data_IF_315216718074
#
_entry.id   IF_315216718074
#
_cell.length_a   1.000
_cell.length_b   1.000
_cell.length_c   1.000
_cell.angle_alpha   90.00
_cell.angle_beta   90.00
_cell.angle_gamma   90.00
#
_symmetry.space_group_name_H-M   'P 1'
#
loop_
_entity.id
_entity.type
_entity.pdbx_description
1 polymer ?
#
# COMPACT_ATOMS: atom_id res chain seq x y z
N UNK A 1 18.41 6.02 7.02
CA UNK A 1 17.36 5.74 7.83
C UNK A 1 17.84 6.07 9.40
N UNK A 2 16.32 7.22 9.98
CA UNK A 2 16.20 7.17 11.31
C UNK A 2 14.91 7.16 11.73
N UNK A 3 14.59 6.58 12.49
CA UNK A 3 13.34 5.96 13.12
C UNK A 3 13.18 6.90 14.59
N UNK A 4 12.05 7.39 14.83
CA UNK A 4 11.71 7.35 16.32
C UNK A 4 10.50 6.60 16.71
N UNK A 5 10.18 6.12 17.61
CA UNK A 5 9.17 5.20 17.74
C UNK A 5 7.53 6.12 18.59
N UNK A 6 6.78 6.08 18.58
CA UNK A 6 5.59 6.67 18.90
C UNK A 6 4.51 6.08 20.18
N UNK A 7 3.74 6.54 20.55
CA UNK A 7 2.35 5.76 21.01
C UNK A 7 1.54 5.27 20.20
N UNK A 8 1.26 4.12 20.61
CA UNK A 8 0.45 3.28 20.12
C UNK A 8 -0.94 4.26 19.41
N UNK A 9 -1.10 3.69 18.24
CA UNK A 9 -2.24 4.05 17.28
C UNK A 9 -2.15 5.84 17.17
N UNK A 10 -0.72 6.03 17.25
CA UNK A 10 -0.23 7.58 16.60
C UNK A 10 0.19 7.12 14.46
N UNK A 11 0.18 6.17 14.90
CA UNK A 11 0.35 6.11 13.20
C UNK A 11 1.87 6.30 12.71
N UNK A 12 2.19 5.84 11.65
CA UNK A 12 3.34 6.24 10.59
C UNK A 12 3.53 7.72 10.37
N UNK A 13 4.53 8.32 10.27
CA UNK A 13 4.83 9.51 9.73
C UNK A 13 6.25 9.22 8.82
N UNK A 14 6.27 9.22 7.79
CA UNK A 14 7.61 9.06 6.54
C UNK A 14 7.78 10.19 6.06
N UNK A 15 9.13 10.95 6.18
CA UNK A 15 9.79 11.83 5.53
C UNK A 15 10.79 11.68 4.35
N UNK A 16 10.72 11.88 3.38
CA UNK A 16 12.02 11.49 2.00
C UNK A 16 13.05 12.90 2.54
N UNK A 17 14.00 12.81 3.33
CA UNK A 17 14.67 14.09 3.67
C UNK A 17 15.27 14.74 2.33
N UNK A 18 16.21 13.74 1.29
CA UNK A 18 16.63 13.89 0.25
C UNK A 18 15.61 13.07 -0.93
N UNK A 19 14.49 13.79 -1.47
CA UNK A 19 13.53 12.92 -2.43
C UNK A 19 14.42 13.43 -3.93
N UNK A 20 15.27 14.17 -4.20
CA UNK A 20 15.94 13.91 -5.29
C UNK A 20 17.06 12.74 -5.62
N UNK A 21 17.52 12.50 -4.04
CA UNK A 21 18.34 11.23 -4.29
C UNK A 21 17.60 9.61 -4.05
N UNK A 22 16.19 9.75 -3.95
CA UNK A 22 15.50 8.67 -3.44
C UNK A 22 14.30 8.58 -4.85
N UNK A 23 14.71 7.48 -6.05
CA UNK A 23 13.96 8.10 -7.14
C UNK A 23 12.65 7.18 -7.55
N UNK A 24 12.48 6.01 -6.71
CA UNK A 24 11.56 5.25 -7.21
C UNK A 24 10.68 5.47 -6.15
N UNK A 25 10.89 5.21 -5.03
CA UNK A 25 10.03 4.96 -3.45
C UNK A 25 9.58 6.11 -3.10
N UNK A 26 8.04 6.12 -3.01
CA UNK A 26 7.57 7.38 -2.14
C UNK A 26 7.32 6.75 -0.97
N UNK A 27 6.90 8.06 -0.08
CA UNK A 27 6.87 7.93 1.28
C UNK A 27 5.67 6.74 1.64
N UNK A 28 4.38 6.81 0.76
CA UNK A 28 3.19 6.03 1.05
C UNK A 28 3.38 4.49 0.60
N UNK A 29 4.31 4.82 -0.39
CA UNK A 29 5.02 3.31 -0.47
C UNK A 29 5.87 2.47 0.78
N UNK A 30 6.37 3.29 1.19
CA UNK A 30 7.33 2.89 2.37
C UNK A 30 6.54 2.64 3.75
N UNK A 31 5.34 3.40 3.90
CA UNK A 31 4.06 3.51 4.95
C UNK A 31 3.74 1.72 4.66
N UNK A 32 3.41 1.56 3.42
CA UNK A 32 2.21 0.07 3.18
C UNK A 32 3.40 -0.94 3.73
N UNK A 33 4.91 -0.57 2.52
CA UNK A 33 5.66 -2.07 3.16
C UNK A 33 6.03 -2.26 5.15
N UNK A 34 6.04 -1.10 5.51
CA UNK A 34 6.37 -0.81 7.26
C UNK A 34 5.43 -0.94 7.74
N UNK A 35 3.64 -1.31 7.61
CA UNK A 35 2.78 -1.75 8.17
C UNK A 35 2.54 -3.47 8.07
N UNK A 36 3.37 -3.59 6.40
CA UNK A 36 3.46 -5.42 6.27
C UNK A 36 4.57 -6.05 7.48
N UNK A 37 5.40 -5.22 7.60
CA UNK A 37 6.78 -5.40 8.36
C UNK A 37 6.32 -5.51 9.63
N UNK A 38 5.33 -5.01 10.12
CA UNK A 38 4.91 -4.60 11.41
C UNK A 38 5.22 -3.48 12.57
N UNK A 39 5.82 -2.83 11.52
CA UNK A 39 6.37 -1.33 11.71
C UNK A 39 5.19 -0.69 11.98
N UNK A 40 4.14 0.03 13.10
CA UNK A 40 2.94 1.10 12.87
C UNK A 40 3.08 2.07 13.25
N UNK A 41 3.27 2.48 14.69
CA UNK A 41 3.72 3.60 15.43
C UNK A 41 5.74 4.11 14.82
N UNK A 42 5.66 5.18 14.13
CA UNK A 42 6.85 5.43 13.97
C UNK A 42 6.77 6.88 13.08
N UNK A 43 8.23 7.71 13.88
CA UNK A 43 8.72 8.50 12.94
C UNK A 43 9.59 8.52 11.99
N UNK A 44 9.76 7.92 10.87
CA UNK A 44 10.96 7.71 9.91
C UNK A 44 11.42 8.58 8.73
N UNK A 45 12.77 8.80 9.27
CA UNK A 45 13.21 10.13 8.00
C UNK A 45 14.32 9.32 7.27
N UNK A 46 13.51 9.13 6.14
CA UNK A 46 14.81 8.77 4.49
C UNK A 46 15.77 9.39 4.03
N UNK A 47 17.10 9.40 3.98
CA UNK A 47 18.52 9.80 3.34
C UNK A 47 18.85 9.36 2.98
N UNK A 48 19.43 9.63 1.65
CA UNK A 48 20.75 9.20 0.46
C UNK A 48 21.35 10.30 0.34
N UNK A 49 22.90 9.79 0.61
CA UNK A 49 23.58 11.60 -0.03
C UNK A 49 23.99 11.30 -1.53
N UNK A 50 23.17 10.11 -1.84
CA UNK A 50 23.74 9.72 -3.85
C UNK A 50 22.24 9.53 -4.45
N UNK A 51 21.57 9.55 -5.57
CA UNK A 51 21.30 8.73 -6.08
C UNK A 51 20.71 7.61 -5.97
N UNK A 52 19.44 7.09 -5.12
CA UNK A 52 19.51 5.57 -5.16
C UNK A 52 17.92 5.04 -5.40
N UNK A 53 17.38 3.70 -5.86
CA UNK A 53 16.44 3.53 -6.09
C UNK A 53 15.36 4.41 -4.89
N UNK A 54 15.84 3.68 -3.76
CA UNK A 54 15.33 3.50 -2.28
C UNK A 54 14.90 2.18 -1.83
N UNK A 55 15.49 1.21 -2.35
CA UNK A 55 15.08 -0.15 -2.01
C UNK A 55 15.39 -0.42 -0.62
N UNK A 56 16.75 -0.54 -0.46
CA UNK A 56 17.51 -0.28 0.09
C UNK A 56 17.57 0.23 1.53
N UNK A 57 17.06 1.62 1.66
CA UNK A 57 16.29 2.25 2.41
C UNK A 57 15.02 1.44 3.79
N UNK A 58 14.79 0.49 3.15
CA UNK A 58 13.71 -0.32 3.63
C UNK A 58 14.20 -1.34 5.04
N UNK A 59 15.24 -1.90 4.46
CA UNK A 59 16.62 -2.69 4.95
C UNK A 59 17.02 -1.96 5.93
N UNK A 60 17.19 -0.71 6.26
CA UNK A 60 17.92 0.37 6.99
C UNK A 60 16.92 1.10 7.87
N UNK A 61 15.63 0.85 7.83
CA UNK A 61 14.63 0.79 8.47
C UNK A 61 14.48 0.19 9.33
N UNK A 62 14.22 -1.15 9.26
CA UNK A 62 14.49 -2.45 9.74
C UNK A 62 15.60 -2.66 10.61
N UNK A 63 16.59 -2.25 10.40
CA UNK A 63 17.72 -2.32 11.36
C UNK A 63 17.75 -1.35 12.35
N UNK A 64 17.15 0.27 11.72
CA UNK A 64 17.39 1.16 12.56
C UNK A 64 15.91 0.38 13.88
N UNK A 65 15.16 -0.07 13.47
CA UNK A 65 13.61 -0.24 14.42
C UNK A 65 14.55 -1.49 15.48
N UNK A 66 15.06 -2.82 14.67
CA UNK A 66 15.94 -3.83 15.93
C UNK A 66 16.75 -2.93 16.97
N UNK A 67 17.39 -1.88 16.34
CA UNK A 67 18.21 -1.20 17.09
C UNK A 67 17.81 -0.42 18.17
N UNK A 68 16.37 -0.12 17.80
CA UNK A 68 15.56 0.58 19.10
C UNK A 68 15.06 -0.47 20.37
N UNK A 69 15.10 -1.78 20.33
CA UNK A 69 14.62 -3.22 20.97
C UNK A 69 13.75 -3.78 20.65
N UNK A 70 13.10 -3.47 19.69
CA UNK A 70 11.92 -4.12 18.50
C UNK A 70 12.58 -5.52 18.06
N UNK A 71 11.71 -6.20 18.07
CA UNK A 71 12.10 -7.59 16.77
C UNK A 71 11.27 -7.81 15.89
N UNK A 72 11.32 -7.53 14.81
CA UNK A 72 10.57 -7.72 13.47
C UNK A 72 11.10 -9.13 13.18
N UNK A 73 9.46 -9.77 12.41
CA UNK A 73 9.29 -11.04 12.05
C UNK A 73 9.49 -11.18 10.68
N UNK A 74 10.56 -12.26 10.28
CA UNK A 74 11.16 -12.45 8.85
C UNK A 74 10.60 -12.47 7.62
N UNK A 75 9.12 -13.39 7.96
CA UNK A 75 8.38 -13.58 6.93
C UNK A 75 7.91 -12.06 6.53
N UNK A 76 7.55 -11.51 7.68
CA UNK A 76 6.89 -10.21 7.27
C UNK A 76 7.56 -9.20 6.61
N UNK A 77 8.72 -9.19 6.99
CA UNK A 77 9.82 -8.37 6.51
C UNK A 77 9.83 -8.79 5.00
N UNK A 78 10.24 -9.70 4.60
CA UNK A 78 10.48 -10.78 3.21
C UNK A 78 9.12 -9.67 2.15
N UNK A 79 7.60 -10.56 2.69
CA UNK A 79 6.67 -10.19 2.42
C UNK A 79 6.42 -8.72 1.69
N UNK A 80 6.99 -7.79 2.55
CA UNK A 80 7.12 -6.32 3.11
C UNK A 80 8.30 -5.85 1.69
N UNK A 81 8.95 -6.30 1.79
CA UNK A 81 10.13 -6.14 0.59
C UNK A 81 9.34 -6.41 -0.89
N UNK A 82 9.26 -7.84 -1.00
CA UNK A 82 8.00 -8.07 -2.29
C UNK A 82 6.81 -7.55 -2.56
N UNK A 83 6.35 -6.53 -1.29
CA UNK A 83 5.03 -5.76 -1.86
C UNK A 83 6.10 -3.93 -2.67
N UNK A 84 6.99 -3.74 -1.73
CA UNK A 84 7.80 -2.65 -2.17
C UNK A 84 8.37 -2.87 -3.40
N UNK A 85 8.94 -3.80 -3.76
CA UNK A 85 9.65 -4.66 -5.32
C UNK A 85 8.54 -4.65 -6.19
N UNK A 86 7.22 -4.94 -6.01
CA UNK A 86 5.93 -4.86 -6.88
C UNK A 86 5.33 -3.71 -7.14
N UNK A 87 5.33 -2.83 -6.00
CA UNK A 87 4.93 -1.22 -6.15
C UNK A 87 5.64 -0.30 -7.15
N UNK A 88 7.23 -0.29 -6.90
CA UNK A 88 8.13 0.13 -7.78
C UNK A 88 7.77 -0.53 -9.69
N UNK A 89 7.57 -1.63 -9.10
CA UNK A 89 7.28 -2.63 -10.81
C UNK A 89 6.13 -1.97 -11.49
N UNK A 90 5.45 -1.53 -10.24
CA UNK A 90 4.10 -1.34 -11.55
C UNK A 90 3.47 0.34 -11.68
N UNK A 91 4.83 1.10 -10.89
CA UNK A 91 4.93 2.41 -11.27
C UNK A 91 6.35 2.96 -12.41
N UNK A 92 6.59 1.81 -12.77
CA UNK A 92 8.31 2.33 -13.26
C UNK A 92 7.87 1.69 -14.90
N UNK A 93 7.50 0.37 -14.52
CA UNK A 93 7.36 -1.12 -15.11
C UNK A 93 6.00 -0.47 -16.59
N UNK A 94 5.06 -0.43 -15.55
CA UNK A 94 3.41 -0.17 -15.97
C UNK A 94 3.08 0.88 -16.45
N UNK A 95 3.71 1.78 -15.91
CA UNK A 95 3.43 3.43 -16.06
C UNK A 95 2.29 4.00 -15.41
N UNK A 96 1.98 3.36 -14.08
CA UNK A 96 1.24 3.76 -13.31
C UNK A 96 1.05 4.52 -12.08
N UNK A 97 0.89 5.80 -11.89
CA UNK A 97 0.95 6.47 -11.28
C UNK A 97 1.26 6.07 -9.66
N UNK A 98 2.58 6.64 -9.12
CA UNK A 98 3.17 6.06 -7.44
C UNK A 98 2.05 6.22 -6.93
N UNK A 99 1.03 7.15 -6.71
CA UNK A 99 0.38 7.55 -5.81
C UNK A 99 -0.96 6.32 -5.36
N UNK A 100 -1.17 6.45 -7.17
CA UNK A 100 -2.76 4.89 -7.56
C UNK A 100 -1.86 3.78 -7.61
N UNK A 101 -0.48 4.00 -7.35
CA UNK A 101 -0.24 2.05 -7.03
C UNK A 101 -0.40 2.23 -5.38
N UNK A 102 -0.01 2.86 -4.97
CA UNK A 102 0.22 3.13 -3.26
C UNK A 102 -1.31 3.27 -2.75
N UNK A 103 -2.28 3.74 -3.48
CA UNK A 103 -3.67 4.02 -2.91
C UNK A 103 -4.15 2.02 -3.40
N UNK A 104 -3.91 1.71 -4.54
CA UNK A 104 -4.25 0.55 -4.35
C UNK A 104 -3.96 -0.69 -3.34
N UNK A 105 -2.60 -0.43 -3.15
CA UNK A 105 -1.95 -1.47 -1.94
C UNK A 105 -2.44 -1.36 -0.86
N UNK A 106 -3.12 -0.18 -0.48
CA UNK A 106 -3.91 0.32 1.02
C UNK A 106 -5.00 -0.06 0.77
N UNK A 107 -5.78 0.07 -0.15
CA UNK A 107 -7.62 -0.11 -0.36
C UNK A 107 -7.12 -2.23 -0.15
N UNK A 108 -6.23 -2.87 -1.24
CA UNK A 108 -6.44 -3.96 -0.93
C UNK A 108 -5.89 -4.59 0.60
N UNK A 109 -5.23 -4.27 1.47
CA UNK A 109 -5.01 -4.40 2.59
C UNK A 109 -6.37 -4.05 2.94
N UNK A 110 -6.55 -3.19 3.25
CA UNK A 110 -7.94 -2.65 3.77
C UNK A 110 -9.30 -3.44 3.53
N UNK A 111 -9.61 -3.70 2.59
CA UNK A 111 -10.25 -4.75 2.07
C UNK A 111 -10.34 -6.25 2.79
N UNK A 112 -8.71 -6.91 2.91
CA UNK A 112 -8.47 -7.95 3.36
C UNK A 112 -8.20 -7.57 5.05
N UNK A 113 -8.63 -7.11 5.06
CA UNK A 113 -9.00 -6.51 6.87
C UNK A 113 -10.34 -6.49 7.31
N UNK A 114 -11.35 -5.99 6.17
CA UNK A 114 -12.63 -6.08 6.36
C UNK A 114 -13.73 -7.07 5.92
N UNK A 115 -13.04 -7.78 5.34
CA UNK A 115 -13.54 -8.88 4.69
C UNK A 115 -13.04 -10.78 5.06
N UNK A 116 -11.70 -10.45 5.89
CA UNK A 116 -11.34 -11.48 6.14
C UNK A 116 -11.36 -12.89 5.58
N UNK A 117 -10.91 -12.65 4.23
CA UNK A 117 -10.41 -13.80 3.32
C UNK A 117 -10.33 -14.98 3.64
N UNK A 118 -10.45 -16.22 3.26
CA UNK A 118 -10.29 -17.61 3.76
C UNK A 118 -9.54 -18.14 2.96
N UNK A 119 -9.95 -17.70 1.34
CA UNK A 119 -9.31 -18.57 0.44
C UNK A 119 -8.43 -17.80 -0.73
N UNK A 120 -7.50 -18.04 -1.55
CA UNK A 120 -6.87 -17.37 -2.66
C UNK A 120 -7.92 -16.49 -3.67
N UNK A 121 -9.20 -17.67 -3.83
CA UNK A 121 -9.70 -17.54 -4.74
C UNK A 121 -10.96 -15.94 -4.25
N UNK A 122 -10.89 -15.96 -2.62
CA UNK A 122 -11.74 -14.49 -2.44
C UNK A 122 -10.68 -13.51 -2.80
N UNK A 123 -9.31 -13.46 -2.58
CA UNK A 123 -8.23 -12.35 -2.69
C UNK A 123 -8.29 -12.08 -4.03
N UNK A 124 -8.41 -13.27 -4.91
CA UNK A 124 -8.37 -12.98 -6.41
C UNK A 124 -9.42 -11.71 -7.00
N UNK A 125 -10.73 -12.25 -6.01
CA UNK A 125 -11.92 -11.40 -6.45
C UNK A 125 -11.73 -9.75 -5.48
N UNK A 126 -11.27 -9.46 -4.55
CA UNK A 126 -10.74 -8.50 -3.80
C UNK A 126 -9.83 -7.64 -5.09
N UNK A 127 -8.68 -8.64 -5.61
CA UNK A 127 -8.15 -7.42 -6.12
C UNK A 127 -9.11 -6.89 -7.18
N UNK A 128 -9.39 -8.08 -8.23
CA UNK A 128 -10.31 -7.44 -9.09
C UNK A 128 -11.31 -6.32 -9.23
N UNK A 129 -12.10 -6.69 -8.15
CA UNK A 129 -12.91 -5.25 -7.70
C UNK A 129 -12.27 -4.22 -7.75
N UNK A 130 -11.32 -4.47 -7.33
CA UNK A 130 -10.16 -3.24 -6.73
C UNK A 130 -9.82 -2.60 -8.01
N UNK A 131 -9.16 -3.54 -8.74
CA UNK A 131 -8.70 -2.54 -10.24
C UNK A 131 -9.50 -2.37 -10.77
N UNK A 132 -10.42 -2.87 -10.86
CA UNK A 132 -11.76 -2.14 -11.64
C UNK A 132 -12.43 -0.76 -11.32
N UNK A 133 -12.82 -0.84 -9.70
CA UNK A 133 -13.00 0.25 -9.13
C UNK A 133 -11.71 1.67 -9.17
N UNK A 134 -10.83 1.02 -9.10
CA UNK A 134 -9.90 2.27 -9.31
C UNK A 134 -9.08 2.93 -10.78
N UNK A 135 -9.97 1.56 -11.71
CA UNK A 135 -9.69 2.20 -13.31
C UNK A 135 -8.37 1.74 -13.83
N UNK A 136 -7.39 0.46 -12.98
CA UNK A 136 -6.23 0.35 -13.34
C UNK A 136 -5.98 -1.00 -14.23
N UNK A 137 -5.23 -0.79 -15.19
CA UNK A 137 -5.27 -1.69 -16.09
C UNK A 137 -3.80 -2.77 -15.83
N UNK A 138 -3.84 -3.90 -15.39
CA UNK A 138 -2.72 -4.65 -15.62
C UNK A 138 -2.95 -5.83 -16.48
N UNK A 139 -1.50 -6.40 -16.73
CA UNK A 139 -1.19 -7.33 -17.99
C UNK A 139 -1.55 -8.17 -16.87
N UNK A 140 -2.28 -9.58 -17.54
CA UNK A 140 -1.93 -11.32 -16.99
C UNK A 140 -1.48 -11.43 -15.55
N UNK A 141 -0.27 -10.93 -16.23
CA UNK A 141 1.07 -11.76 -15.20
C UNK A 141 1.40 -10.77 -14.07
N UNK A 142 0.67 -9.20 -14.10
CA UNK A 142 1.22 -8.49 -12.96
C UNK A 142 -0.16 -8.54 -12.11
N UNK A 143 -1.63 -8.58 -13.14
CA UNK A 143 -2.09 -8.83 -11.66
C UNK A 143 -2.35 -10.35 -10.70
N UNK A 144 -1.73 -11.87 -12.12
CA UNK A 144 -1.12 -12.51 -10.90
C UNK A 144 -0.59 -12.38 -9.67
N UNK A 145 0.87 -11.61 -10.16
CA UNK A 145 1.52 -11.26 -9.13
C UNK A 145 1.37 -10.25 -8.24
N UNK A 146 0.07 -9.84 -8.18
CA UNK A 146 -0.23 -8.77 -7.42
C UNK A 146 -1.21 -9.64 -6.60
N UNK A 147 -2.16 -10.87 -7.09
CA UNK A 147 -3.52 -11.76 -5.91
C UNK A 147 -2.19 -12.48 -5.35
N UNK A 148 -1.00 -13.09 -5.68
CA UNK A 148 -0.02 -14.12 -5.14
C UNK A 148 0.48 -13.09 -3.87
N UNK A 149 0.98 -11.59 -4.35
CA UNK A 149 1.34 -10.97 -2.92
C UNK A 149 0.42 -10.86 -1.88
N UNK A 150 -0.85 -10.72 -2.30
CA UNK A 150 -1.84 -10.40 -1.17
C UNK A 150 -2.56 -11.63 -0.49
N UNK A 151 -2.28 -12.67 -1.67
CA UNK A 151 -2.81 -14.03 -0.29
C UNK A 151 -1.19 -14.22 0.43
N UNK A 152 -0.16 -13.53 0.14
CA UNK A 152 1.07 -14.17 0.87
C UNK A 152 0.84 -13.33 2.37
N UNK A 153 0.44 -11.58 1.89
CA UNK A 153 -0.19 -11.00 3.13
C UNK A 153 -1.32 -11.47 3.78
N UNK A 154 -2.72 -11.74 3.39
CA UNK A 154 -3.60 -12.49 3.98
C UNK A 154 -2.87 -13.44 4.91
N UNK A 155 -2.13 -13.92 4.14
CA UNK A 155 -1.38 -15.41 5.07
C UNK A 155 -0.71 -15.48 6.13
N UNK A 156 -0.14 -13.74 6.59
CA UNK A 156 0.50 -13.45 7.59
C UNK A 156 -0.01 -13.53 8.81
N UNK A 157 0.75 -13.31 9.83
CA UNK A 157 0.24 -13.26 11.36
C UNK A 157 0.21 -11.67 11.71
N UNK A 158 -0.89 -11.00 10.75
CA UNK A 158 -1.04 -9.69 10.88
C UNK A 158 -2.35 -9.54 11.46
N UNK A 159 -2.33 -8.50 12.70
CA UNK A 159 -3.76 -8.03 13.53
C UNK A 159 -4.13 -7.12 12.51
N UNK A 160 -4.55 -7.08 11.40
CA UNK A 160 -5.02 -6.01 10.53
C UNK A 160 -6.39 -5.37 11.24
N UNK A 161 -6.71 -5.47 12.54
CA UNK A 161 -8.10 -4.63 13.21
C UNK A 161 -6.94 -3.86 14.11
N UNK A 162 -6.03 -3.89 14.41
CA UNK A 162 -5.17 -2.91 15.05
C UNK A 162 -4.43 -2.06 13.55
N UNK A 163 -4.04 -2.42 12.16
CA UNK A 163 -4.16 -1.49 11.31
C UNK A 163 -5.28 -0.93 10.61
N UNK A 164 -6.44 -1.26 10.87
CA UNK A 164 -7.88 -0.82 10.09
C UNK A 164 -7.54 1.14 10.45
N UNK A 165 -7.46 1.30 11.24
CA UNK A 165 -7.47 3.01 11.30
C UNK A 165 -6.24 4.08 10.38
N UNK A 166 -4.99 3.13 10.45
CA UNK A 166 -4.68 3.40 9.93
C UNK A 166 -4.21 3.37 8.23
N UNK A 167 -5.44 1.84 8.10
CA UNK A 167 -4.93 1.51 6.73
C UNK A 167 -6.17 3.04 6.21
N UNK A 168 -6.82 2.75 6.81
CA UNK A 168 -8.16 4.49 6.89
C UNK A 168 -7.70 5.70 6.41
N UNK A 169 -6.39 6.13 7.22
CA UNK A 169 -5.97 7.48 7.71
C UNK A 169 -5.26 7.67 5.99
N UNK A 170 -4.16 6.47 5.57
CA UNK A 170 -3.39 6.41 4.65
C UNK A 170 -4.21 6.30 3.32
N UNK A 171 -5.67 5.88 3.54
CA UNK A 171 -6.28 5.67 2.03
C UNK A 171 -6.81 7.52 2.27
N UNK A 172 -7.29 8.07 2.63
CA UNK A 172 -7.47 9.32 3.05
C UNK A 172 -6.66 10.41 2.16
N UNK A 173 -5.56 10.40 2.74
CA UNK A 173 -3.88 10.97 2.88
C UNK A 173 -4.06 11.07 1.28
N UNK A 174 -4.03 10.09 0.44
CA UNK A 174 -3.21 9.31 -0.49
C UNK A 174 -4.45 9.84 -1.60
N UNK A 175 -5.95 9.69 -1.24
CA UNK A 175 -6.84 10.07 -2.07
C UNK A 175 -6.90 11.91 -2.15
N UNK A 176 -6.43 12.65 -1.21
CA UNK A 176 -6.71 13.78 -1.31
C UNK A 176 -5.57 14.20 -1.86
N UNK A 177 -4.30 13.07 -2.44
CA UNK A 177 -3.08 14.14 -2.96
C UNK A 177 -3.43 13.87 -4.13
N UNK A 178 -4.14 12.40 -4.74
CA UNK A 178 -4.62 11.86 -6.28
C UNK A 178 -5.66 13.21 -6.48
N UNK A 179 -6.68 13.51 -5.96
CA UNK A 179 -8.22 14.64 -6.21
C UNK A 179 -7.32 15.94 -6.31
N UNK A 180 -5.86 16.49 -5.67
CA UNK A 180 -5.38 17.33 -6.11
C UNK A 180 -4.75 17.42 -7.39
N UNK A 181 -3.84 16.28 -8.36
CA UNK A 181 -3.87 16.20 -9.01
C UNK A 181 -4.33 16.68 -9.92
N UNK A 182 -5.25 15.59 -10.03
CA UNK A 182 -6.30 15.06 -11.03
C UNK A 182 -7.98 15.21 -10.28
N UNK A 183 -8.21 16.81 -10.39
CA UNK A 183 -9.76 17.25 -9.85
C UNK A 183 -10.98 15.95 -10.43
N UNK A 184 -10.96 16.17 -11.52
CA UNK A 184 -11.97 15.25 -11.99
C UNK A 184 -11.78 13.77 -11.89
N UNK A 185 -11.02 13.14 -11.48
CA UNK A 185 -10.79 11.44 -10.94
C UNK A 185 -11.70 11.06 -9.81
N UNK A 186 -12.13 11.96 -9.00
CA UNK A 186 -13.30 11.58 -7.76
C UNK A 186 -14.32 11.33 -8.85
N UNK A 187 -14.99 12.51 -9.69
CA UNK A 187 -16.34 12.83 -10.44
C UNK A 187 -16.76 11.55 -11.27
N UNK A 188 -15.21 11.23 -11.81
CA UNK A 188 -15.67 10.03 -12.42
C UNK A 188 -15.89 8.76 -11.94
N UNK A 189 -14.50 8.72 -10.58
CA UNK A 189 -15.57 7.48 -9.82
C UNK A 189 -16.54 7.28 -9.21
N UNK A 190 -17.31 8.32 -9.05
CA UNK A 190 -18.53 9.03 -7.99
C UNK A 190 -19.33 8.27 -9.52
N UNK A 191 -19.54 8.98 -10.26
CA UNK A 191 -19.92 8.42 -12.17
C UNK A 191 -19.83 6.64 -12.21
N UNK A 192 -18.90 6.03 -11.79
CA UNK A 192 -18.96 4.77 -12.27
C UNK A 192 -19.57 4.25 -10.68
N UNK A 193 -19.83 4.55 -9.91
CA UNK A 193 -20.73 3.71 -8.43
C UNK A 193 -21.96 3.93 -9.04
N UNK A 194 -22.56 5.51 -9.38
CA UNK A 194 -24.25 5.58 -9.90
C UNK A 194 -24.59 4.49 -11.23
N UNK A 195 -23.45 4.35 -12.15
CA UNK A 195 -23.82 3.61 -13.10
C UNK A 195 -24.18 1.97 -12.79
N UNK A 196 -22.94 1.88 -11.60
CA UNK A 196 -23.34 0.19 -11.31
C UNK A 196 -24.76 -0.05 -10.10
N UNK A 197 -25.07 0.76 -9.23
CA UNK A 197 -26.12 0.97 -8.61
C UNK A 197 -27.43 0.93 -9.55
N UNK A 198 -27.63 1.51 -10.54
CA UNK A 198 -28.50 1.22 -11.41
C UNK A 198 -28.41 0.39 -12.71
N UNK A 199 -27.36 -0.13 -12.50
CA UNK A 199 -27.58 -1.64 -13.69
C UNK A 199 -27.73 -2.70 -12.48
N UNK A 200 -27.61 -2.93 -11.37
CA UNK A 200 -28.30 -3.34 -10.06
C UNK A 200 -29.16 -3.73 -9.86
N UNK A 201 -30.04 -2.59 -10.30
CA UNK A 201 -31.54 -2.30 -9.81
C UNK A 201 -31.90 -2.51 -11.16
N UNK A 202 -31.24 -2.96 -12.32
CA UNK A 202 -31.96 -3.52 -13.34
C UNK A 202 -32.08 -4.67 -13.39
N UNK A 203 -31.17 -5.51 -12.55
CA UNK A 203 -31.41 -7.25 -12.58
C UNK A 203 -32.36 -7.51 -11.84
N UNK A 204 -32.87 -6.81 -10.87
CA UNK A 204 -33.87 -7.18 -10.04
C UNK A 204 -35.13 -6.51 -10.49
N UNK A 205 -35.81 -6.11 -11.59
CA UNK A 205 -37.22 -5.85 -11.95
C UNK A 205 -37.40 -6.61 -13.13
#
# INVERSE_FOLDING_TARGET
AKITRREAGKGLVITIVTPNNITQVTADMYANAMLTAGIEDAIVEVASPKPVTGHSALVGIYKAYEVSGETLDTDRTDVANDELNLATKFSEGSGIDKDKVSELLTELKKQIAEQNPATKEDVERIVNEQLKKLKIELSDADRQLLIDLMDKIRSLDIDFSKLSSQLEDMSKTIKEKIGKIDPGFWDKVKEFFANLVDSVKTWFE
#
